data_IF_687501123427
#
_entry.id   IF_687501123427
#
_cell.length_a   1.000
_cell.length_b   1.000
_cell.length_c   1.000
_cell.angle_alpha   90.00
_cell.angle_beta   90.00
_cell.angle_gamma   90.00
#
_symmetry.space_group_name_H-M   'P 1'
#
loop_
_entity.id
_entity.type
_entity.pdbx_description
1 polymer ?
#
# COMPACT_ATOMS: atom_id res chain seq x y z
N UNK A 1 -36.15 4.78 23.17
CA UNK A 1 -34.64 4.18 22.90
C UNK A 1 -34.06 3.92 21.77
N UNK A 2 -33.48 5.21 20.31
CA UNK A 2 -33.00 4.77 19.93
C UNK A 2 -32.14 5.57 19.18
N UNK A 3 -31.05 5.10 19.25
CA UNK A 3 -29.71 5.79 19.50
C UNK A 3 -28.38 4.48 19.69
N UNK A 4 -28.13 4.05 18.78
CA UNK A 4 -27.34 2.81 18.87
C UNK A 4 -26.59 2.27 17.35
N UNK A 5 -27.34 2.36 16.79
CA UNK A 5 -26.26 2.00 15.15
C UNK A 5 -25.86 3.52 14.89
N UNK A 6 -25.65 4.23 14.76
CA UNK A 6 -24.99 5.31 14.18
C UNK A 6 -23.31 5.43 14.20
N UNK A 7 -23.01 4.65 15.26
CA UNK A 7 -21.40 4.75 16.04
C UNK A 7 -20.41 3.60 15.15
N UNK A 8 -21.52 2.34 14.70
CA UNK A 8 -20.82 1.38 14.10
C UNK A 8 -20.02 1.51 12.69
N UNK A 9 -20.51 2.73 11.97
CA UNK A 9 -20.20 2.84 10.73
C UNK A 9 -19.24 3.91 10.61
N UNK A 10 -19.50 4.72 11.52
CA UNK A 10 -17.55 5.91 12.02
C UNK A 10 -16.40 4.59 11.89
N UNK A 11 -16.44 3.75 12.49
CA UNK A 11 -15.05 2.84 12.99
C UNK A 11 -14.90 2.40 11.53
N UNK A 12 -15.98 1.62 10.43
CA UNK A 12 -15.23 1.33 9.56
C UNK A 12 -15.02 2.06 8.40
N UNK A 13 -15.18 3.43 8.80
CA UNK A 13 -14.92 4.22 7.61
C UNK A 13 -13.33 4.61 8.16
N UNK A 14 -12.83 4.59 8.93
CA UNK A 14 -11.49 5.01 9.62
C UNK A 14 -10.43 4.00 9.25
N UNK A 15 -11.03 2.95 9.61
CA UNK A 15 -9.92 2.15 9.63
C UNK A 15 -9.75 1.55 7.78
N UNK A 16 -10.88 1.78 7.18
CA UNK A 16 -10.43 1.61 5.96
C UNK A 16 -10.13 2.78 5.14
N UNK A 17 -10.29 4.07 5.51
CA UNK A 17 -9.63 5.54 5.18
C UNK A 17 -8.26 5.33 5.36
N UNK A 18 -7.72 4.36 6.41
CA UNK A 18 -6.48 4.71 6.92
C UNK A 18 -5.45 3.46 6.42
N UNK A 19 -5.72 2.57 5.93
CA UNK A 19 -5.62 1.49 5.26
C UNK A 19 -5.17 1.35 3.68
N UNK A 20 -6.05 1.93 2.95
CA UNK A 20 -6.58 3.01 2.10
C UNK A 20 -5.44 4.19 1.49
N UNK A 21 -5.10 4.72 2.67
CA UNK A 21 -4.59 6.24 2.87
C UNK A 21 -3.17 5.92 2.83
N UNK A 22 -2.38 5.03 3.72
CA UNK A 22 -1.36 4.25 4.03
C UNK A 22 -0.93 3.86 2.54
N UNK A 23 -1.49 2.97 1.86
CA UNK A 23 -1.28 2.13 0.83
C UNK A 23 -1.00 3.03 -0.74
N UNK A 24 -1.67 4.33 -0.46
CA UNK A 24 -1.77 4.86 -0.98
C UNK A 24 -0.21 6.16 -1.48
N UNK A 25 0.00 6.06 -0.20
CA UNK A 25 1.16 7.04 -0.10
C UNK A 25 2.54 6.18 -0.19
N UNK A 26 2.42 4.76 0.10
CA UNK A 26 3.41 4.18 -0.01
C UNK A 26 3.84 3.51 -1.25
N UNK A 27 2.24 3.55 -1.80
CA UNK A 27 2.89 3.21 -3.57
C UNK A 27 3.04 4.47 -4.57
N UNK A 28 2.66 5.30 -3.81
CA UNK A 28 3.63 7.05 -4.23
C UNK A 28 4.80 7.17 -4.23
N UNK A 29 5.03 6.51 -3.00
CA UNK A 29 6.81 6.71 -1.87
C UNK A 29 7.28 6.09 -3.22
N UNK A 30 6.96 4.67 -3.41
CA UNK A 30 7.76 3.79 -4.38
C UNK A 30 7.42 3.97 -5.95
N UNK A 31 6.89 4.63 -6.41
CA UNK A 31 6.78 5.22 -7.49
C UNK A 31 7.55 6.11 -8.10
N UNK A 32 7.79 7.25 -6.91
CA UNK A 32 8.01 8.66 -6.85
C UNK A 32 9.86 8.06 -6.47
N UNK A 33 10.56 7.51 -5.72
CA UNK A 33 11.46 6.19 -5.87
C UNK A 33 12.38 5.86 -6.84
N UNK A 34 13.43 6.55 -7.57
CA UNK A 34 13.92 5.67 -8.83
C UNK A 34 14.13 4.26 -8.49
N UNK A 35 13.94 3.57 -7.78
CA UNK A 35 14.55 2.67 -7.44
C UNK A 35 13.54 1.56 -7.85
N UNK A 36 12.42 1.81 -8.96
CA UNK A 36 11.60 0.82 -9.32
C UNK A 36 12.49 1.05 -10.88
N UNK A 37 12.92 1.84 -11.39
CA UNK A 37 13.19 1.85 -12.62
C UNK A 37 14.88 0.78 -13.18
N UNK A 38 14.30 -0.04 -12.06
CA UNK A 38 15.76 -1.30 -12.04
C UNK A 38 15.22 -2.44 -11.16
N UNK A 39 13.88 -2.46 -11.20
CA UNK A 39 13.50 -3.50 -10.01
C UNK A 39 13.31 -4.93 -11.06
N UNK A 40 13.47 -5.00 -12.13
CA UNK A 40 14.15 -6.17 -12.74
C UNK A 40 15.45 -6.71 -12.83
N UNK A 41 16.17 -6.00 -12.37
CA UNK A 41 17.42 -6.00 -12.03
C UNK A 41 17.73 -6.45 -10.93
N UNK A 42 16.96 -6.11 -9.59
CA UNK A 42 16.99 -6.23 -8.33
C UNK A 42 16.81 -7.51 -7.87
N UNK A 43 17.20 -8.50 -7.14
CA UNK A 43 16.71 -9.70 -5.92
C UNK A 43 15.50 -9.46 -5.65
N UNK A 44 14.92 -10.98 -4.99
CA UNK A 44 13.60 -10.88 -4.62
C UNK A 44 13.74 -9.76 -2.80
N UNK A 45 14.44 -10.13 -2.24
CA UNK A 45 15.22 -9.22 -1.28
C UNK A 45 15.58 -7.72 -1.59
N UNK A 46 16.12 -7.67 -2.33
CA UNK A 46 16.27 -6.49 -2.36
C UNK A 46 14.78 -5.70 -2.63
N UNK A 47 14.01 -6.27 -3.76
CA UNK A 47 12.63 -5.64 -3.54
C UNK A 47 12.05 -5.55 -2.58
N UNK A 48 11.91 -6.70 -1.67
CA UNK A 48 11.54 -6.40 -0.58
C UNK A 48 11.76 -5.41 0.31
N UNK A 49 13.05 -5.46 0.72
CA UNK A 49 13.18 -4.29 1.29
C UNK A 49 13.30 -3.10 1.15
N UNK A 50 13.78 -2.42 -0.13
CA UNK A 50 13.04 -1.45 -0.96
C UNK A 50 11.38 -1.25 -0.58
N UNK A 51 10.09 -1.89 -1.20
CA UNK A 51 9.35 -1.76 -0.62
C UNK A 51 8.78 -1.63 1.17
N UNK A 52 9.63 -2.06 1.62
CA UNK A 52 9.15 -2.32 3.54
C UNK A 52 9.78 -1.08 3.84
N UNK A 53 10.55 -0.42 3.10
CA UNK A 53 11.38 1.12 3.75
C UNK A 53 10.04 2.07 3.68
N UNK A 54 9.57 2.11 2.21
CA UNK A 54 8.44 3.00 1.65
C UNK A 54 7.24 2.65 2.18
N UNK A 55 7.25 1.83 2.51
CA UNK A 55 6.02 1.28 3.61
C UNK A 55 5.81 1.57 4.82
N UNK A 56 6.78 1.11 5.59
CA UNK A 56 6.91 1.78 7.15
C UNK A 56 7.35 2.99 7.69
N UNK A 57 7.43 4.00 6.30
CA UNK A 57 7.29 5.45 6.75
C UNK A 57 5.80 6.13 6.37
N UNK A 58 5.11 5.50 5.87
CA UNK A 58 3.54 5.55 5.69
C UNK A 58 2.65 4.57 6.67
N UNK A 59 2.72 3.80 7.00
CA UNK A 59 2.10 2.74 7.63
C UNK A 59 3.18 2.50 9.20
N UNK A 60 2.00 2.39 10.09
CA UNK A 60 2.48 1.85 11.35
C UNK A 60 1.02 0.80 12.29
N UNK A 61 2.10 0.01 12.40
CA UNK A 61 1.20 -1.07 13.17
C UNK A 61 1.02 -2.57 11.90
N UNK A 62 0.25 -3.71 12.85
CA UNK A 62 0.01 -4.97 12.16
C UNK A 62 -0.72 -5.23 10.68
N UNK A 63 -1.07 -3.77 10.22
CA UNK A 63 -1.67 -4.09 8.45
C UNK A 63 -0.27 -3.66 7.48
N UNK A 64 0.75 -3.21 8.14
CA UNK A 64 1.91 -2.80 7.25
C UNK A 64 2.88 -3.65 6.68
N UNK A 65 2.67 -4.71 7.52
CA UNK A 65 3.75 -6.34 7.04
C UNK A 65 2.64 -7.06 6.39
N UNK A 66 1.16 -6.81 6.28
CA UNK A 66 0.41 -7.34 5.10
C UNK A 66 0.75 -6.44 3.93
N UNK A 67 0.35 -5.32 4.29
CA UNK A 67 1.35 -4.30 2.59
C UNK A 67 1.96 -4.29 2.48
N UNK A 68 3.20 -4.71 2.90
CA UNK A 68 4.41 -4.82 2.05
C UNK A 68 4.41 -6.24 1.66
N UNK A 69 3.74 -7.21 2.13
CA UNK A 69 3.70 -8.75 1.15
C UNK A 69 2.92 -8.44 0.03
N UNK A 70 1.53 -7.70 0.16
CA UNK A 70 0.84 -7.88 -0.95
C UNK A 70 1.62 -6.51 -2.07
N UNK A 71 2.45 -5.57 -1.99
CA UNK A 71 3.26 -4.77 -2.62
C UNK A 71 4.34 -5.65 -3.37
N UNK A 72 4.99 -6.43 -2.51
CA UNK A 72 6.19 -7.46 -3.29
C UNK A 72 5.30 -8.19 -4.51
N UNK A 73 4.67 -8.77 -4.30
CA UNK A 73 3.80 -9.95 -5.04
C UNK A 73 3.49 -9.20 -6.03
N UNK A 74 3.22 -7.99 -6.43
CA UNK A 74 3.00 -7.21 -7.34
C UNK A 74 4.07 -6.43 -8.10
N UNK A 75 5.50 -6.50 -7.54
CA UNK A 75 6.46 -5.80 -7.92
C UNK A 75 6.62 -5.37 -8.87
N UNK A 76 6.07 -6.04 -9.80
CA UNK A 76 6.90 -5.97 -11.71
C UNK A 76 5.60 -5.06 -11.70
N UNK A 77 4.11 -5.31 -11.70
CA UNK A 77 3.54 -4.20 -11.98
C UNK A 77 3.66 -2.86 -11.10
N UNK A 78 4.22 -2.47 -10.35
CA UNK A 78 4.76 -1.18 -9.57
C UNK A 78 5.58 -0.67 -10.44
N UNK A 79 7.07 -1.85 -11.80
CA UNK A 79 7.45 -1.09 -12.17
C UNK A 79 7.14 -0.95 -13.48
N UNK A 80 6.22 -2.32 -14.29
CA UNK A 80 5.33 -2.16 -15.82
C UNK A 80 4.26 -1.24 -15.81
N UNK A 81 3.69 -0.97 -14.79
CA UNK A 81 2.07 -0.45 -14.77
C UNK A 81 2.70 0.96 -13.82
N UNK A 82 3.38 2.20 -14.93
CA UNK A 82 3.52 3.18 -15.08
C UNK A 82 2.46 4.49 -14.95
N UNK A 83 1.68 3.52 -15.56
CA UNK A 83 0.21 4.09 -15.48
C UNK A 83 -0.70 4.53 -14.71
N UNK A 84 -0.89 2.92 -14.18
CA UNK A 84 -1.44 2.88 -12.80
C UNK A 84 -1.63 3.86 -11.88
N UNK A 85 -3.13 4.53 -11.06
CA UNK A 85 -3.01 5.26 -10.00
C UNK A 85 -2.59 4.48 -8.84
N UNK A 86 -1.66 5.27 -7.79
CA UNK A 86 -1.99 4.54 -6.87
C UNK A 86 -2.75 4.49 -6.41
N UNK A 87 -4.39 4.71 -6.57
CA UNK A 87 -5.48 4.03 -6.09
C UNK A 87 -5.83 2.72 -6.52
N UNK A 88 -5.69 2.71 -7.97
CA UNK A 88 -5.70 1.75 -8.45
C UNK A 88 -5.18 0.18 -7.96
N UNK A 89 -3.38 0.14 -8.01
CA UNK A 89 -3.06 -0.42 -7.48
C UNK A 89 -3.63 -0.95 -5.73
N UNK A 90 -3.33 -0.20 -5.08
CA UNK A 90 -4.35 0.01 -3.49
C UNK A 90 -5.55 -0.96 -3.67
N UNK A 91 -6.55 -1.11 -5.07
CA UNK A 91 -7.52 -1.86 -5.01
C UNK A 91 -6.66 -2.88 -5.33
N UNK A 92 -6.04 -3.05 -6.16
CA UNK A 92 -5.96 -4.61 -6.87
C UNK A 92 -5.13 -5.16 -5.61
N UNK A 93 -4.17 -4.78 -4.40
CA UNK A 93 -3.90 -5.37 -2.94
C UNK A 93 -5.16 -5.26 -2.58
N UNK A 94 -6.35 -4.86 -2.37
CA UNK A 94 -7.48 -4.85 -1.32
C UNK A 94 -6.70 -3.95 -0.43
N UNK A 95 -6.19 -2.66 -0.31
CA UNK A 95 -5.86 -2.01 0.78
C UNK A 95 -6.80 -0.70 0.72
N UNK A 96 -7.56 -0.59 -0.55
CA UNK A 96 -8.73 0.21 -1.19
C UNK A 96 -9.62 -0.72 -1.92
#
# INVERSE_FOLDING_TARGET
MKFSLVILFLVVSTTFADKCGNCKASVKAIKDGKGLAYMADLTAKQIEDYIKKHVEKNCSGSTCSKLVSSLVEIADQLDDDLNASPGDLCKFVYFC
#
